data_IF_301966401048
#
_entry.id   IF_301966401048
#
_cell.length_a   1.000
_cell.length_b   1.000
_cell.length_c   1.000
_cell.angle_alpha   90.00
_cell.angle_beta   90.00
_cell.angle_gamma   90.00
#
_symmetry.space_group_name_H-M   'P 1'
#
loop_
_entity.id
_entity.type
_entity.pdbx_description
1 polymer ?
#
# COMPACT_ATOMS: atom_id res chain seq x y z
N UNK A 1 20.66 6.73 -12.37
CA UNK A 1 19.91 6.46 -12.00
C UNK A 1 19.10 5.66 -12.52
N UNK A 2 18.24 4.89 -12.79
CA UNK A 2 17.63 4.36 -13.46
C UNK A 2 15.70 3.75 -12.43
N UNK A 3 14.84 3.84 -13.57
CA UNK A 3 13.57 3.16 -12.76
C UNK A 3 12.68 2.45 -13.26
N UNK A 4 11.74 1.52 -12.84
CA UNK A 4 10.82 1.38 -13.71
C UNK A 4 8.98 1.60 -12.49
N UNK A 5 8.01 1.54 -13.27
CA UNK A 5 6.84 2.03 -12.25
C UNK A 5 5.20 0.85 -13.21
N UNK A 6 4.95 -0.06 -12.40
CA UNK A 6 3.65 -0.66 -12.32
C UNK A 6 2.70 -0.33 -11.59
N UNK A 7 0.82 -0.28 -12.38
CA UNK A 7 0.45 -0.24 -11.59
C UNK A 7 -0.40 -1.72 -11.47
N UNK A 8 -1.08 -2.47 -10.56
CA UNK A 8 -1.98 -3.87 -10.58
C UNK A 8 -3.14 -3.35 -9.58
N UNK A 9 -4.09 -3.57 -10.06
CA UNK A 9 -5.55 -3.53 -9.50
C UNK A 9 -5.63 -4.76 -8.81
N UNK A 10 -6.02 -4.42 -7.17
CA UNK A 10 -6.06 -5.57 -6.35
C UNK A 10 -7.45 -6.11 -6.05
N UNK A 11 -8.39 -5.29 -6.89
CA UNK A 11 -9.60 -5.47 -6.46
C UNK A 11 -10.41 -7.42 -6.45
N UNK A 12 -10.74 -7.50 -5.82
CA UNK A 12 -11.13 -9.04 -5.66
C UNK A 12 -12.25 -9.10 -6.23
N UNK A 13 -13.10 -10.35 -7.32
CA UNK A 13 -13.53 -10.96 -8.08
C UNK A 13 -15.14 -10.61 -7.22
N UNK A 14 -15.18 -10.87 -5.89
CA UNK A 14 -16.46 -11.49 -5.16
C UNK A 14 -16.13 -10.49 -3.89
N UNK A 15 -17.67 -9.74 -3.62
CA UNK A 15 -17.86 -8.80 -2.68
C UNK A 15 -16.64 -9.12 -1.40
N UNK A 16 -15.92 -8.14 -0.76
CA UNK A 16 -15.20 -8.33 0.02
C UNK A 16 -15.66 -7.32 1.67
N UNK A 17 -15.25 -7.84 2.74
CA UNK A 17 -15.58 -6.68 3.77
C UNK A 17 -14.24 -5.81 3.26
N UNK A 18 -15.23 -4.60 3.75
CA UNK A 18 -13.73 -3.18 3.77
C UNK A 18 -13.14 -3.04 4.91
N UNK A 19 -11.94 -2.38 4.93
CA UNK A 19 -11.31 -2.82 6.29
C UNK A 19 -11.33 -1.29 7.11
N UNK A 20 -11.05 -1.48 8.26
CA UNK A 20 -10.75 -0.06 9.29
C UNK A 20 -11.72 0.35 9.74
N UNK A 21 -13.52 -0.03 10.28
CA UNK A 21 -14.50 0.63 10.26
C UNK A 21 -14.95 -0.76 11.19
N UNK A 22 -15.07 -0.73 12.81
CA UNK A 22 -15.46 -1.61 13.47
C UNK A 22 -16.58 -2.31 12.52
N UNK A 23 -17.99 -0.93 12.70
CA UNK A 23 -19.36 -1.33 12.39
C UNK A 23 -19.52 -0.59 10.95
N UNK A 24 -20.36 -1.31 10.34
CA UNK A 24 -21.13 -0.43 9.10
C UNK A 24 -22.13 -0.41 8.88
N UNK A 25 -22.95 0.54 8.39
CA UNK A 25 -24.35 0.32 7.80
C UNK A 25 -24.39 -0.81 7.06
N UNK A 26 -25.05 -1.64 7.32
CA UNK A 26 -25.45 -3.05 6.58
C UNK A 26 -26.17 -2.85 5.13
N UNK A 27 -26.24 -2.00 5.08
CA UNK A 27 -26.84 -1.59 3.28
C UNK A 27 -26.37 -1.59 2.22
N UNK A 28 -24.89 -1.05 1.75
CA UNK A 28 -24.39 -1.27 1.11
C UNK A 28 -22.83 -1.96 0.84
N UNK A 29 -22.85 -3.02 0.50
CA UNK A 29 -21.09 -4.07 0.29
C UNK A 29 -20.72 -2.67 -0.61
N UNK A 30 -20.90 -2.01 -1.52
CA UNK A 30 -20.48 -1.51 -2.76
C UNK A 30 -18.88 -0.81 -2.01
N UNK A 31 -17.79 -1.00 -3.27
CA UNK A 31 -16.64 -0.40 -3.00
C UNK A 31 -16.88 1.12 -2.87
N UNK A 32 -16.05 1.87 -1.93
CA UNK A 32 -15.94 3.07 -2.12
C UNK A 32 -15.38 3.75 -2.80
N UNK A 33 -14.48 2.98 -3.62
CA UNK A 33 -13.85 3.22 -5.10
C UNK A 33 -13.78 2.22 -5.95
N UNK A 34 -14.20 2.07 -7.49
CA UNK A 34 -13.89 1.69 -8.32
C UNK A 34 -12.87 0.73 -8.84
N UNK A 35 -11.49 1.63 -8.19
CA UNK A 35 -9.99 1.52 -8.64
C UNK A 35 -9.34 1.14 -6.73
N UNK A 36 -8.76 0.13 -7.02
CA UNK A 36 -7.90 -0.45 -5.43
C UNK A 36 -6.71 -0.80 -6.06
N UNK A 37 -5.28 -0.11 -5.86
CA UNK A 37 -4.45 -0.65 -6.45
C UNK A 37 -3.06 -0.66 -5.64
N UNK A 38 -2.59 -1.43 -5.94
CA UNK A 38 -0.78 -1.67 -5.52
C UNK A 38 -0.06 -0.94 -7.12
N UNK A 39 0.92 -0.02 -6.42
CA UNK A 39 1.51 0.66 -7.63
C UNK A 39 2.85 0.03 -7.12
N UNK A 40 3.94 -0.14 -7.32
CA UNK A 40 5.62 -0.72 -7.47
C UNK A 40 6.24 0.00 -7.97
N UNK A 41 7.44 0.29 -7.29
CA UNK A 41 8.10 1.23 -8.15
C UNK A 41 9.45 0.79 -8.08
N UNK A 42 10.53 0.69 -9.34
CA UNK A 42 12.20 -0.31 -8.81
C UNK A 42 13.00 0.63 -9.26
N UNK A 43 13.79 1.24 -8.54
CA UNK A 43 14.70 2.22 -8.43
C UNK A 43 16.37 1.07 -8.74
N UNK A 44 17.22 0.97 -9.95
CA UNK A 44 18.51 1.08 -9.68
C UNK A 44 19.04 2.29 -9.11
N UNK A 45 19.48 2.82 -8.34
CA UNK A 45 20.35 4.00 -7.91
C UNK A 45 21.87 3.64 -8.52
N UNK A 46 22.22 2.37 -8.15
CA UNK A 46 23.93 1.93 -8.24
C UNK A 46 23.95 0.69 -8.94
N UNK A 47 25.01 0.10 -9.08
CA UNK A 47 24.95 -1.10 -9.38
C UNK A 47 24.68 -1.82 -8.41
N UNK A 48 24.75 -1.90 -7.29
CA UNK A 48 24.88 -2.33 -5.25
C UNK A 48 23.68 -1.90 -5.24
N UNK A 49 22.93 -0.79 -5.51
CA UNK A 49 22.02 -0.29 -4.54
C UNK A 49 20.65 -0.37 -5.39
N UNK A 50 19.59 -0.99 -5.06
CA UNK A 50 18.23 -1.17 -5.42
C UNK A 50 17.24 -1.14 -4.32
N UNK A 51 16.21 -0.28 -4.75
CA UNK A 51 15.39 -0.36 -3.73
C UNK A 51 13.64 -0.44 -4.49
N UNK A 52 12.94 -1.42 -3.62
CA UNK A 52 11.10 -1.41 -4.23
C UNK A 52 10.44 -0.90 -3.38
N UNK A 53 10.01 -0.30 -3.92
CA UNK A 53 8.57 0.36 -3.21
C UNK A 53 7.26 -0.12 -3.59
N UNK A 54 6.50 -0.34 -1.99
CA UNK A 54 4.88 -0.87 -2.87
C UNK A 54 3.54 0.15 -2.16
N UNK A 55 3.15 0.51 -2.82
CA UNK A 55 1.69 1.81 -2.17
C UNK A 55 1.16 1.31 -3.01
N UNK A 56 0.26 1.06 -1.70
CA UNK A 56 -1.08 0.09 -2.25
C UNK A 56 -2.35 1.37 -1.43
N UNK A 57 -3.70 0.95 -2.66
CA UNK A 57 -4.51 1.34 -1.52
C UNK A 57 -5.44 0.65 -0.94
N UNK A 58 -4.60 0.69 0.76
CA UNK A 58 -4.57 -0.36 2.01
C UNK A 58 -4.55 0.48 3.10
N UNK A 59 -5.42 -0.38 4.05
CA UNK A 59 -5.20 0.21 5.46
C UNK A 59 -3.80 -0.03 6.26
N UNK A 60 -3.33 -0.81 5.80
CA UNK A 60 -1.62 -1.09 5.69
C UNK A 60 -1.29 -2.73 5.03
N UNK A 61 -0.32 -2.66 4.86
CA UNK A 61 0.38 -3.88 4.21
C UNK A 61 0.18 -5.67 5.39
N UNK A 62 -0.60 -6.52 5.13
CA UNK A 62 -0.72 -7.39 6.27
C UNK A 62 0.68 -8.16 6.07
N UNK A 63 1.66 -8.79 7.10
CA UNK A 63 3.16 -9.30 7.36
C UNK A 63 2.91 -10.59 6.97
N UNK A 64 2.13 -11.15 6.37
CA UNK A 64 2.05 -12.75 5.95
C UNK A 64 2.08 -11.85 4.15
N UNK A 65 1.59 -11.60 3.45
CA UNK A 65 1.87 -10.73 2.15
C UNK A 65 3.16 -10.19 2.32
N UNK A 66 3.62 -9.57 2.89
CA UNK A 66 4.98 -8.45 3.27
C UNK A 66 5.98 -9.84 3.15
N UNK A 67 5.96 -10.60 4.15
CA UNK A 67 6.96 -11.34 4.16
C UNK A 67 6.80 -12.80 2.93
N UNK A 68 6.00 -13.12 2.55
CA UNK A 68 5.87 -13.74 0.99
C UNK A 68 6.51 -12.87 -0.17
N UNK A 69 6.15 -11.78 -0.21
CA UNK A 69 6.65 -10.61 -0.98
C UNK A 69 8.19 -10.69 -0.85
N UNK A 70 8.80 -10.27 0.30
CA UNK A 70 10.29 -10.37 0.95
C UNK A 70 10.41 -11.79 -0.15
N UNK A 71 10.30 -12.89 0.79
CA UNK A 71 10.91 -14.12 0.49
C UNK A 71 10.86 -14.05 -1.18
N UNK A 72 10.08 -14.07 -1.88
CA UNK A 72 9.98 -14.05 -3.25
C UNK A 72 11.31 -12.94 -4.31
N UNK A 73 11.43 -11.61 -3.55
CA UNK A 73 12.11 -10.60 -4.25
C UNK A 73 13.63 -11.72 -3.76
N UNK A 74 14.07 -11.64 -3.01
CA UNK A 74 15.24 -12.29 -2.24
C UNK A 74 15.85 -13.50 -3.40
N UNK A 75 14.77 -14.52 -3.50
CA UNK A 75 14.79 -15.67 -3.78
C UNK A 75 14.85 -15.99 -5.68
N UNK A 76 14.15 -14.51 -6.28
CA UNK A 76 14.30 -14.60 -7.78
C UNK A 76 14.66 -13.27 -8.00
N UNK A 77 15.49 -12.57 -7.33
CA UNK A 77 15.74 -10.84 -7.39
C UNK A 77 17.54 -11.19 -7.28
N UNK A 78 17.36 -11.70 -6.29
CA UNK A 78 18.70 -11.23 -5.19
C UNK A 78 18.45 -9.91 -4.60
N UNK A 79 17.27 -9.65 -4.34
CA UNK A 79 17.40 -7.77 -3.47
C UNK A 79 16.96 -8.61 -1.72
N UNK A 80 18.03 -8.02 -1.46
CA UNK A 80 17.79 -7.95 0.10
C UNK A 80 16.45 -7.42 0.72
N UNK A 81 15.78 -8.47 1.94
CA UNK A 81 14.55 -7.63 2.48
C UNK A 81 14.45 -6.04 3.26
N UNK A 82 15.85 -5.49 3.08
CA UNK A 82 16.10 -4.63 3.35
C UNK A 82 15.95 -3.39 2.82
N UNK A 83 15.54 -3.58 1.19
CA UNK A 83 15.61 -2.82 -0.35
C UNK A 83 14.71 -2.50 -0.52
N UNK A 84 13.30 -3.15 0.57
CA UNK A 84 11.72 -3.27 0.26
C UNK A 84 10.68 -2.84 1.03
N UNK A 85 10.51 -2.05 0.45
CA UNK A 85 9.54 -1.14 1.10
C UNK A 85 8.27 -0.95 1.36
N UNK A 86 7.03 -0.97 2.19
CA UNK A 86 5.45 -1.15 1.95
C UNK A 86 4.68 -0.20 2.49
N UNK A 87 3.72 0.17 1.86
CA UNK A 87 3.28 1.24 2.52
C UNK A 87 2.04 1.53 2.40
N UNK A 88 1.03 1.23 2.91
CA UNK A 88 -0.55 1.40 2.64
C UNK A 88 -1.04 3.39 2.46
N UNK A 89 -1.86 3.46 1.59
CA UNK A 89 -2.54 5.07 1.68
C UNK A 89 -3.65 5.15 3.17
N UNK A 90 -3.67 4.14 4.21
CA UNK A 90 -4.73 4.19 5.10
C UNK A 90 -6.16 4.21 4.79
N UNK A 91 -6.27 3.96 3.87
CA UNK A 91 -7.63 4.14 3.03
C UNK A 91 -8.97 2.93 3.89
N UNK A 92 -9.57 3.50 4.84
CA UNK A 92 -10.82 2.71 5.21
C UNK A 92 -12.23 1.83 4.15
N UNK A 93 -12.11 2.53 2.59
CA UNK A 93 -12.37 2.14 1.81
C UNK A 93 -12.03 1.15 0.69
N UNK A 94 -10.98 0.09 0.90
CA UNK A 94 -10.40 -1.10 0.37
C UNK A 94 -10.99 -2.36 1.11
N UNK A 95 -10.91 -3.49 0.14
CA UNK A 95 -10.80 -4.73 0.57
C UNK A 95 -9.73 -5.00 1.99
N UNK A 96 -10.48 -5.73 2.66
CA UNK A 96 -9.61 -6.20 4.07
C UNK A 96 -8.68 -7.36 3.66
N UNK A 97 -7.04 -7.27 3.71
CA UNK A 97 -6.22 -8.28 3.94
C UNK A 97 -6.59 -8.71 5.49
N UNK A 98 -6.61 -8.61 6.13
CA UNK A 98 -6.59 -9.08 7.66
C UNK A 98 -5.26 -8.81 8.22
N UNK A 99 -5.94 -8.39 9.64
CA UNK A 99 -4.51 -7.74 10.21
C UNK A 99 -5.25 -7.27 11.49
N UNK A 100 -6.09 -6.28 11.65
CA UNK A 100 -6.99 -5.98 12.28
C UNK A 100 -7.38 -6.85 13.76
N UNK A 101 -7.23 -7.08 14.98
CA UNK A 101 -7.92 -8.35 15.54
C UNK A 101 -9.21 -8.49 15.60
N UNK A 102 -10.21 -7.51 14.55
CA UNK A 102 -11.70 -7.73 14.55
C UNK A 102 -11.93 -8.10 13.45
N UNK A 103 -10.98 -8.15 12.35
CA UNK A 103 -10.77 -8.41 10.78
C UNK A 103 -10.34 -10.00 10.57
N UNK A 104 -11.12 -10.71 9.94
CA UNK A 104 -11.30 -12.38 9.33
C UNK A 104 -9.68 -12.14 8.32
N UNK A 105 -8.54 -12.52 9.18
CA UNK A 105 -7.55 -13.51 7.82
C UNK A 105 -8.03 -13.85 6.91
N UNK A 106 -7.74 -12.85 5.54
CA UNK A 106 -8.00 -13.88 4.11
C UNK A 106 -7.02 -14.04 3.53
N UNK A 107 -6.22 -15.03 3.85
CA UNK A 107 -5.04 -15.76 3.47
C UNK A 107 -5.14 -15.57 1.83
N UNK A 108 -6.08 -16.57 0.77
CA UNK A 108 -6.76 -16.82 0.08
C UNK A 108 -6.63 -15.34 -0.82
N UNK A 109 -7.16 -14.55 -0.54
CA UNK A 109 -6.92 -13.29 -1.23
C UNK A 109 -5.72 -12.02 -1.17
N UNK A 110 -5.05 -12.57 0.15
CA UNK A 110 -3.47 -12.18 0.04
C UNK A 110 -3.05 -12.68 -0.90
N UNK A 111 -3.21 -14.30 -1.43
CA UNK A 111 -2.65 -14.87 -2.01
C UNK A 111 -2.73 -15.08 -3.82
N UNK A 112 -4.10 -14.35 -3.74
CA UNK A 112 -4.39 -13.76 -4.83
C UNK A 112 -3.54 -12.35 -5.12
N UNK A 113 -3.95 -11.59 -4.57
CA UNK A 113 -2.93 -10.38 -4.52
C UNK A 113 -1.41 -10.66 -4.59
N UNK A 114 -0.47 -11.43 -4.01
CA UNK A 114 0.78 -11.88 -4.09
C UNK A 114 0.55 -12.80 -5.85
N UNK A 115 -0.08 -13.16 -6.17
CA UNK A 115 0.08 -13.78 -7.34
C UNK A 115 0.04 -12.92 -8.85
N UNK A 116 -0.88 -11.99 -8.56
CA UNK A 116 -1.11 -10.66 -9.65
C UNK A 116 0.38 -9.78 -9.39
N UNK A 117 0.66 -10.07 -8.53
CA UNK A 117 1.84 -8.77 -7.98
C UNK A 117 2.55 -9.73 -8.97
N UNK A 118 3.54 -11.15 -8.24
CA UNK A 118 4.69 -12.05 -9.15
C UNK A 118 4.37 -11.97 -10.48
N UNK A 119 3.16 -12.09 -11.57
CA UNK A 119 2.75 -12.31 -12.51
C UNK A 119 3.47 -10.74 -13.58
N UNK A 120 3.24 -9.83 -12.58
CA UNK A 120 3.69 -8.11 -13.60
C UNK A 120 5.00 -7.88 -12.79
N UNK A 121 5.84 -8.73 -12.18
CA UNK A 121 7.26 -8.20 -12.26
C UNK A 121 8.35 -8.69 -12.89
N UNK A 122 7.93 -9.63 -13.97
CA UNK A 122 8.79 -9.80 -15.27
C UNK A 122 9.16 -8.50 -16.27
N UNK A 123 7.79 -7.73 -16.43
CA UNK A 123 7.61 -6.52 -17.28
C UNK A 123 8.50 -5.42 -16.31
N UNK A 124 7.92 -5.19 -14.82
CA UNK A 124 8.31 -4.04 -14.57
C UNK A 124 9.77 -4.16 -14.68
N UNK A 125 10.55 -5.07 -14.22
CA UNK A 125 12.01 -5.60 -14.61
C UNK A 125 12.38 -5.14 -15.62
N UNK A 126 12.15 -5.45 -17.27
CA UNK A 126 12.42 -5.17 -18.12
C UNK A 126 12.51 -3.72 -18.67
N UNK A 127 11.17 -3.30 -18.11
CA UNK A 127 10.86 -1.89 -18.12
C UNK A 127 11.24 -0.49 -17.88
N UNK A 128 12.81 -0.81 -17.10
CA UNK A 128 13.93 -0.05 -16.35
C UNK A 128 14.59 0.90 -17.43
N UNK A 129 14.65 2.18 -16.93
CA UNK A 129 14.96 3.45 -18.01
C UNK A 129 15.89 4.26 -16.81
N UNK A 130 16.75 4.75 -17.75
CA UNK A 130 17.15 5.84 -17.46
C UNK A 130 16.09 6.90 -16.58
N UNK A 131 16.52 7.91 -15.29
CA UNK A 131 15.59 8.90 -15.40
C UNK A 131 16.27 10.06 -14.02
N UNK A 132 16.03 10.92 -14.18
CA UNK A 132 16.45 12.24 -13.37
C UNK A 132 15.20 12.12 -12.00
N UNK A 133 15.70 12.37 -10.92
CA UNK A 133 14.72 12.77 -9.84
C UNK A 133 15.09 14.39 -9.33
N UNK A 134 13.49 14.67 -9.26
CA UNK A 134 13.65 16.22 -9.13
C UNK A 134 12.80 16.10 -7.85
N UNK A 135 13.11 17.09 -6.90
CA UNK A 135 12.06 17.06 -5.30
C UNK A 135 11.98 18.48 -5.39
N UNK A 136 10.74 18.71 -4.98
CA UNK A 136 9.74 19.74 -4.67
C UNK A 136 9.45 19.35 -3.50
N UNK A 137 9.05 20.71 -2.68
CA UNK A 137 8.02 20.67 -1.18
C UNK A 137 7.70 22.13 -1.50
N UNK A 138 6.21 21.55 -0.92
CA UNK A 138 5.29 22.57 -1.34
C UNK A 138 4.03 22.60 -0.19
N UNK A 139 3.68 23.53 -0.10
CA UNK A 139 2.54 23.86 1.42
C UNK A 139 1.46 23.73 0.81
N UNK A 140 0.23 22.89 1.63
CA UNK A 140 -1.15 22.43 0.94
C UNK A 140 -1.52 23.13 1.95
N UNK A 141 -2.47 23.52 1.52
CA UNK A 141 -3.89 24.66 2.03
C UNK A 141 -4.24 23.26 3.11
N UNK A 142 -4.62 24.05 4.36
CA UNK A 142 -5.57 23.54 5.52
C UNK A 142 -6.75 22.18 5.06
N UNK A 143 -6.54 21.01 4.50
CA UNK A 143 -7.01 19.90 4.23
C UNK A 143 -7.34 18.89 5.44
N UNK A 144 -6.13 19.60 6.82
CA UNK A 144 -6.38 18.22 7.50
C UNK A 144 -6.50 19.03 9.21
N UNK A 145 -7.02 18.31 9.93
CA UNK A 145 -7.57 18.97 10.91
C UNK A 145 -7.13 17.91 12.16
N UNK A 146 -6.13 18.21 13.40
CA UNK A 146 -6.62 17.69 14.47
C UNK A 146 -7.18 17.39 15.26
N UNK A 147 -7.93 16.23 15.09
CA UNK A 147 -8.99 15.31 15.67
C UNK A 147 -8.95 15.29 16.88
N UNK A 148 -8.12 15.60 17.71
CA UNK A 148 -7.62 15.33 18.89
C UNK A 148 -7.38 16.58 19.45
N UNK A 149 -7.34 17.66 18.91
CA UNK A 149 -6.90 19.36 19.59
C UNK A 149 -7.89 19.32 20.59
N UNK A 150 -7.74 19.07 22.07
CA UNK A 150 -8.04 19.76 23.24
C UNK A 150 -8.60 21.46 22.80
N UNK A 151 -10.14 21.79 22.74
CA UNK A 151 -9.87 22.99 22.83
C UNK A 151 -9.77 23.59 24.52
N UNK A 152 -8.39 23.74 24.53
CA UNK A 152 -8.29 24.64 26.17
C UNK A 152 -9.05 25.35 26.23
N UNK A 153 -10.39 25.36 27.25
CA UNK A 153 -11.40 26.05 27.55
C UNK A 153 -10.92 26.94 28.52
N UNK A 154 -10.08 28.48 28.13
CA UNK A 154 -9.78 29.45 28.58
C UNK A 154 -10.92 29.93 29.21
N UNK A 155 -11.67 29.20 29.90
CA UNK A 155 -12.54 30.07 30.80
C UNK A 155 -12.81 29.66 32.26
N UNK A 156 -11.28 29.88 32.70
CA UNK A 156 -10.90 30.07 34.51
C UNK A 156 -9.73 30.38 34.41
N UNK A 157 -9.58 31.98 34.07
CA UNK A 157 -9.07 32.98 34.45
C UNK A 157 -8.89 34.26 34.42
N UNK A 158 -9.87 34.86 35.16
CA UNK A 158 -9.40 35.70 35.67
C UNK A 158 -10.62 36.31 36.84
#
# INVERSE_FOLDING_TARGET
>A
MKFSSTRISILPEEKFPLSGMVERDSGVPTLGNQECNVKIGWWKISDQSELVFFLADLLFFPEYLSQKLRTHFVETYNLPSSQIIFAGTHTHSAPGLGFLPWESEHKDYQDIVFEKIKVALPELVKSIKEVRVEQTTVSLPPISVNRRKKLINWRYGL
#
